data_IF_227849922521
#
_entry.id   IF_227849922521
#
_cell.length_a   1.000
_cell.length_b   1.000
_cell.length_c   1.000
_cell.angle_alpha   90.00
_cell.angle_beta   90.00
_cell.angle_gamma   90.00
#
_symmetry.space_group_name_H-M   'P 1'
#
loop_
_entity.id
_entity.type
_entity.pdbx_description
1 polymer ?
#
# COMPACT_ATOMS: atom_id res chain seq x y z
N UNK A 1 -36.40 42.94 25.98
CA UNK A 1 -36.54 41.92 24.79
C UNK A 1 -35.75 41.54 23.76
N UNK A 2 -34.99 42.73 23.11
CA UNK A 2 -34.32 42.21 22.26
C UNK A 2 -32.80 41.53 22.65
N UNK A 3 -32.42 41.70 24.06
CA UNK A 3 -31.55 41.17 24.84
C UNK A 3 -31.75 39.34 25.08
N UNK A 4 -32.60 39.55 24.96
CA UNK A 4 -33.35 37.73 25.31
C UNK A 4 -33.11 36.49 24.44
N UNK A 5 -33.40 37.67 22.77
CA UNK A 5 -33.13 37.29 21.73
C UNK A 5 -31.95 37.04 21.02
N UNK A 6 -30.99 37.72 21.10
CA UNK A 6 -29.56 37.87 21.10
C UNK A 6 -29.03 36.70 21.74
N UNK A 7 -29.42 36.38 23.57
CA UNK A 7 -28.71 35.09 24.04
C UNK A 7 -29.21 33.90 23.39
N UNK A 8 -30.58 33.49 22.82
CA UNK A 8 -30.83 32.41 22.37
C UNK A 8 -30.56 32.21 20.75
N UNK A 9 -29.80 33.16 20.26
CA UNK A 9 -29.27 33.50 18.77
C UNK A 9 -28.27 32.88 18.80
N UNK A 10 -26.97 33.34 19.71
CA UNK A 10 -26.00 33.01 20.21
C UNK A 10 -25.92 31.23 20.84
N UNK A 11 -26.87 31.00 21.67
CA UNK A 11 -26.97 29.45 22.18
C UNK A 11 -27.36 28.18 20.92
N UNK A 12 -28.51 29.14 19.89
CA UNK A 12 -28.42 28.05 19.00
C UNK A 12 -27.39 27.82 17.92
N UNK A 13 -26.47 29.10 17.57
CA UNK A 13 -24.95 28.84 17.08
C UNK A 13 -23.90 27.91 17.77
N UNK A 14 -23.45 28.54 18.69
CA UNK A 14 -23.00 27.25 19.54
C UNK A 14 -23.41 25.87 19.54
N UNK A 15 -24.94 25.83 19.54
CA UNK A 15 -25.74 24.12 19.04
C UNK A 15 -25.01 24.06 17.70
N UNK A 16 -25.05 24.69 16.89
CA UNK A 16 -24.33 24.32 15.16
C UNK A 16 -23.41 24.04 14.93
N UNK A 17 -22.54 24.85 15.30
CA UNK A 17 -21.15 24.17 15.65
C UNK A 17 -20.46 23.42 16.10
N UNK A 18 -21.12 22.90 17.34
CA UNK A 18 -20.69 21.98 18.16
C UNK A 18 -21.39 20.61 17.64
N UNK A 19 -22.73 21.05 17.17
CA UNK A 19 -23.16 19.33 16.26
C UNK A 19 -22.49 19.14 14.78
N UNK A 20 -22.27 20.10 14.17
CA UNK A 20 -21.21 20.22 13.52
C UNK A 20 -19.98 19.73 13.40
N UNK A 21 -19.14 20.16 14.53
CA UNK A 21 -17.94 19.41 14.70
C UNK A 21 -18.18 17.95 14.96
N UNK A 22 -19.29 17.42 15.72
CA UNK A 22 -19.26 15.79 16.00
C UNK A 22 -19.66 15.22 14.98
N UNK A 23 -20.20 15.94 14.02
CA UNK A 23 -20.79 15.14 12.68
C UNK A 23 -19.55 14.67 11.89
N UNK A 24 -19.03 15.66 11.87
CA UNK A 24 -17.24 16.13 10.84
C UNK A 24 -16.46 15.19 11.45
N UNK A 25 -16.64 15.62 12.82
CA UNK A 25 -15.40 14.46 13.65
C UNK A 25 -15.82 13.00 13.52
N UNK A 26 -16.91 12.84 12.82
CA UNK A 26 -17.18 11.24 12.90
C UNK A 26 -16.84 10.57 11.44
N UNK A 27 -16.81 11.34 10.45
CA UNK A 27 -16.26 11.28 9.03
C UNK A 27 -15.05 10.99 9.28
N UNK A 28 -14.27 11.85 9.49
CA UNK A 28 -12.69 11.77 9.82
C UNK A 28 -11.79 11.18 10.98
N UNK A 29 -12.48 10.76 11.78
CA UNK A 29 -11.96 9.54 12.85
C UNK A 29 -11.57 8.61 12.74
N UNK A 30 -10.12 8.67 12.44
CA UNK A 30 -9.15 7.98 11.70
C UNK A 30 -9.68 6.47 12.52
N UNK A 31 -10.32 5.35 11.52
CA UNK A 31 -10.73 4.14 11.95
C UNK A 31 -9.38 3.59 11.46
N UNK A 32 -8.67 3.54 12.64
CA UNK A 32 -7.43 2.38 12.73
C UNK A 32 -7.70 1.53 13.07
N UNK A 33 -8.91 1.00 12.60
CA UNK A 33 -9.61 -1.08 12.46
C UNK A 33 -10.06 -0.68 11.07
N UNK A 34 -10.90 0.17 10.09
CA UNK A 34 -11.55 -0.02 8.94
C UNK A 34 -10.52 0.10 7.85
N UNK A 35 -9.51 0.99 7.70
CA UNK A 35 -9.08 0.76 7.20
C UNK A 35 -7.59 0.15 7.07
N UNK A 36 -6.83 -0.40 7.92
CA UNK A 36 -6.35 -1.65 7.36
C UNK A 36 -6.45 -2.81 7.08
N UNK A 37 -7.97 -2.68 7.85
CA UNK A 37 -8.47 -4.22 6.77
C UNK A 37 -8.87 -4.20 5.47
N UNK A 38 -9.44 -2.95 5.16
CA UNK A 38 -9.46 -2.55 3.48
C UNK A 38 -8.44 -3.05 2.73
N UNK A 39 -7.32 -2.92 2.76
CA UNK A 39 -6.22 -2.29 2.81
C UNK A 39 -5.59 -4.21 2.51
N UNK A 40 -5.90 -4.74 3.69
CA UNK A 40 -5.15 -5.93 3.59
C UNK A 40 -6.26 -7.07 2.77
N UNK A 41 -7.57 -6.74 2.46
CA UNK A 41 -8.20 -7.56 1.47
C UNK A 41 -7.77 -8.32 0.33
N UNK A 42 -7.70 -7.10 -0.39
CA UNK A 42 -6.77 -7.41 -1.61
C UNK A 42 -5.63 -8.69 -1.49
N UNK A 43 -4.77 -8.52 -0.79
CA UNK A 43 -3.45 -8.96 -0.31
C UNK A 43 -3.68 -10.65 0.41
N UNK A 44 -4.81 -10.72 1.07
CA UNK A 44 -5.37 -11.74 1.32
C UNK A 44 -6.24 -12.80 0.39
N UNK A 45 -6.98 -11.98 -0.43
CA UNK A 45 -7.21 -12.88 -1.36
C UNK A 45 -6.55 -13.75 -1.94
N UNK A 46 -5.58 -13.15 -3.04
CA UNK A 46 -4.46 -13.37 -3.34
C UNK A 46 -3.88 -14.94 -2.92
N UNK A 47 -3.54 -14.36 -1.57
CA UNK A 47 -2.35 -15.43 -0.69
C UNK A 47 -3.47 -16.65 -0.09
N UNK A 48 -4.64 -16.14 -0.17
CA UNK A 48 -5.51 -17.89 0.06
C UNK A 48 -5.86 -18.82 -1.09
N UNK A 49 -6.12 -17.46 -2.34
CA UNK A 49 -5.83 -18.49 -3.81
C UNK A 49 -4.83 -19.56 -4.01
N UNK A 50 -3.71 -18.91 -3.77
CA UNK A 50 -2.08 -19.50 -3.85
C UNK A 50 -1.90 -20.56 -3.18
N UNK A 51 -2.68 -20.49 -1.79
CA UNK A 51 -2.28 -21.24 -0.86
C UNK A 51 -3.33 -22.47 -1.26
N UNK A 52 -4.85 -22.13 -1.84
CA UNK A 52 -5.69 -23.57 -2.31
C UNK A 52 -5.23 -23.65 -3.37
N UNK A 53 -4.43 -23.14 -4.32
CA UNK A 53 -3.77 -24.17 -5.27
C UNK A 53 -2.55 -24.98 -5.14
N UNK A 54 -1.75 -24.08 -3.85
CA UNK A 54 -0.54 -25.21 -4.02
C UNK A 54 -1.57 -26.62 -2.64
N UNK A 55 -2.73 -26.56 -2.21
CA UNK A 55 -3.00 -27.66 -1.98
C UNK A 55 -4.01 -28.42 -2.70
N UNK A 56 -4.16 -27.91 -3.93
CA UNK A 56 -4.65 -28.87 -4.83
C UNK A 56 -3.67 -29.56 -5.53
N UNK A 57 -2.76 -29.01 -6.04
CA UNK A 57 -1.64 -29.24 -7.14
C UNK A 57 -0.50 -29.78 -6.18
N UNK A 58 -0.18 -30.14 -4.88
CA UNK A 58 1.23 -29.88 -4.20
C UNK A 58 2.50 -29.59 -4.89
N UNK A 59 2.60 -28.97 -5.69
CA UNK A 59 3.38 -27.80 -6.46
C UNK A 59 3.81 -26.72 -5.85
N UNK A 60 5.02 -26.83 -5.11
CA UNK A 60 5.37 -25.92 -3.74
C UNK A 60 6.05 -24.13 -4.95
N UNK A 61 6.17 -24.73 -6.07
CA UNK A 61 6.55 -23.14 -6.73
C UNK A 61 5.61 -23.28 -8.16
N UNK A 62 4.92 -22.52 -8.49
CA UNK A 62 5.68 -20.90 -8.03
C UNK A 62 4.34 -20.74 -7.01
N UNK A 63 3.79 -21.11 -6.74
CA UNK A 63 2.29 -20.93 -5.64
C UNK A 63 2.83 -20.40 -4.16
N UNK A 64 3.77 -21.27 -4.14
CA UNK A 64 3.86 -21.13 -2.10
C UNK A 64 5.17 -19.44 -2.09
N UNK A 65 5.79 -19.59 -3.34
CA UNK A 65 6.60 -18.19 -3.46
C UNK A 65 5.31 -17.25 -3.64
N UNK A 66 4.57 -17.17 -4.36
CA UNK A 66 3.98 -16.17 -4.66
C UNK A 66 2.29 -15.96 -3.52
N UNK A 67 2.50 -16.83 -2.41
CA UNK A 67 2.02 -16.71 -1.62
C UNK A 67 2.76 -16.10 -0.33
N UNK A 68 3.94 -15.91 -0.26
CA UNK A 68 4.87 -15.82 0.43
C UNK A 68 5.02 -14.15 -0.06
N UNK A 69 5.16 -13.91 -1.44
CA UNK A 69 4.67 -12.14 -2.01
C UNK A 69 3.76 -10.98 -1.32
N UNK A 70 2.51 -12.21 -1.12
CA UNK A 70 1.68 -11.42 -0.82
C UNK A 70 1.66 -11.14 0.93
N UNK A 71 2.42 -12.22 1.49
CA UNK A 71 2.26 -11.88 3.52
C UNK A 71 3.34 -10.93 3.74
N UNK A 72 4.03 -10.89 2.80
CA UNK A 72 5.16 -9.18 2.87
C UNK A 72 3.70 -8.13 3.15
N UNK A 73 2.90 -8.01 2.31
CA UNK A 73 1.71 -6.86 2.40
C UNK A 73 1.45 -6.82 3.77
N UNK A 74 0.88 -8.32 4.48
CA UNK A 74 0.31 -8.55 5.40
C UNK A 74 1.16 -7.44 7.09
N UNK A 75 2.79 -8.12 6.22
CA UNK A 75 3.77 -7.03 7.81
C UNK A 75 3.63 -5.45 7.51
N UNK A 76 3.66 -5.28 6.35
CA UNK A 76 3.52 -3.99 6.06
C UNK A 76 2.34 -2.80 6.93
N UNK A 77 1.29 -3.63 6.35
CA UNK A 77 -0.25 -3.26 6.68
C UNK A 77 -0.13 -3.35 8.70
N UNK A 78 0.38 -4.40 9.17
CA UNK A 78 0.26 -4.49 10.78
C UNK A 78 1.08 -3.20 10.85
N UNK A 79 2.32 -2.99 10.78
CA UNK A 79 3.12 -2.65 11.27
C UNK A 79 3.13 -0.59 10.50
N UNK A 80 2.26 -0.32 9.49
CA UNK A 80 1.61 0.38 9.62
C UNK A 80 0.61 1.35 10.89
N UNK A 81 -0.08 -0.14 10.93
CA UNK A 81 -0.97 0.37 11.54
C UNK A 81 -0.92 0.13 13.52
N UNK A 82 0.16 -0.03 13.96
CA UNK A 82 0.59 -0.05 14.96
C UNK A 82 1.52 1.01 15.11
N UNK A 83 2.29 1.69 14.46
CA UNK A 83 3.09 3.27 14.22
C UNK A 83 1.54 3.89 14.34
N UNK A 84 0.83 3.77 13.40
CA UNK A 84 -0.19 5.11 13.68
C UNK A 84 -0.62 4.58 15.47
N UNK A 85 -1.10 3.70 15.77
CA UNK A 85 -2.24 3.26 17.44
C UNK A 85 -1.08 3.86 18.31
N UNK A 86 0.34 3.64 18.06
CA UNK A 86 1.20 3.88 19.09
C UNK A 86 2.06 5.51 18.90
N UNK A 87 1.32 6.41 17.98
CA UNK A 87 1.89 7.83 17.73
C UNK A 87 1.67 8.70 18.92
N UNK A 88 0.61 8.53 19.66
CA UNK A 88 0.58 9.32 21.07
C UNK A 88 1.49 9.01 22.21
N UNK A 89 2.18 8.00 22.30
CA UNK A 89 2.92 7.75 22.97
C UNK A 89 4.51 8.18 22.94
N UNK A 90 5.12 8.81 21.59
CA UNK A 90 6.30 8.89 21.18
C UNK A 90 5.90 10.60 21.17
N UNK A 91 7.34 11.23 21.61
CA UNK A 91 7.16 12.81 21.53
C UNK A 91 7.95 12.57 19.75
N UNK A 92 8.47 11.95 19.44
CA UNK A 92 8.76 12.28 17.92
C UNK A 92 8.63 10.45 16.75
N UNK A 93 8.46 10.74 16.05
CA UNK A 93 7.88 9.41 14.68
C UNK A 93 9.12 8.72 14.89
N UNK A 94 10.59 9.06 15.04
CA UNK A 94 11.61 8.79 14.72
C UNK A 94 12.14 7.92 16.37
N UNK A 95 11.48 7.96 17.75
CA UNK A 95 11.57 7.37 18.65
C UNK A 95 10.55 6.17 18.40
N UNK A 96 10.02 6.04 17.66
CA UNK A 96 9.02 4.82 17.51
C UNK A 96 9.01 3.71 16.57
N UNK A 97 9.42 2.86 17.52
CA UNK A 97 9.86 2.02 16.66
C UNK A 97 9.41 0.55 15.77
N UNK A 98 7.89 1.14 15.87
CA UNK A 98 7.36 0.97 14.81
C UNK A 98 7.26 1.19 13.79
N UNK A 99 7.56 2.58 13.41
CA UNK A 99 8.58 3.08 12.54
C UNK A 99 9.51 2.59 11.63
N UNK A 100 10.39 2.17 12.09
CA UNK A 100 11.58 1.22 11.73
C UNK A 100 10.84 -0.01 11.15
N UNK A 101 10.00 -0.58 12.09
CA UNK A 101 9.48 -2.27 11.54
C UNK A 101 8.82 -2.21 10.42
N UNK A 102 8.00 -0.78 10.00
CA UNK A 102 6.92 -0.35 8.95
C UNK A 102 8.01 -0.31 7.47
N UNK A 103 8.68 0.36 7.82
CA UNK A 103 10.08 0.74 6.72
C UNK A 103 10.78 -0.38 6.18
N UNK A 104 10.99 -1.73 7.03
CA UNK A 104 11.68 -2.30 6.71
C UNK A 104 10.92 -3.71 5.91
N UNK A 105 9.09 -3.65 6.86
CA UNK A 105 8.39 -4.48 5.69
C UNK A 105 8.30 -3.78 4.36
N UNK A 106 8.38 -3.03 4.39
CA UNK A 106 7.74 -1.84 3.13
C UNK A 106 9.02 -1.95 2.19
N UNK A 107 10.30 -2.33 2.47
CA UNK A 107 11.45 -2.28 1.71
C UNK A 107 11.26 -3.95 1.12
N UNK A 108 11.25 -5.08 2.13
CA UNK A 108 11.10 -6.13 2.44
C UNK A 108 10.12 -6.79 1.09
N UNK A 109 8.71 -6.48 1.44
CA UNK A 109 7.80 -6.24 0.50
C UNK A 109 7.95 -5.66 -1.28
N UNK A 110 8.82 -4.65 -1.06
CA UNK A 110 9.06 -4.40 -2.43
C UNK A 110 10.44 -4.96 -3.19
N UNK A 111 11.12 -5.39 -2.32
CA UNK A 111 12.55 -5.71 -2.72
C UNK A 111 11.91 -7.04 -3.81
N UNK A 112 11.31 -8.01 -2.77
CA UNK A 112 10.50 -9.55 -3.23
C UNK A 112 9.66 -9.09 -4.73
N UNK A 113 9.21 -8.58 -4.65
CA UNK A 113 7.74 -8.05 -5.27
C UNK A 113 8.86 -7.68 -6.91
N UNK A 114 9.22 -6.76 -6.64
CA UNK A 114 10.55 -6.29 -7.72
C UNK A 114 11.05 -7.36 -8.48
N UNK A 115 11.82 -8.07 -7.51
CA UNK A 115 12.90 -9.23 -8.09
C UNK A 115 11.90 -10.37 -8.41
N UNK A 116 10.71 -11.08 -8.15
CA UNK A 116 9.64 -11.73 -8.56
C UNK A 116 9.58 -11.56 -9.84
N UNK A 117 9.05 -9.76 -10.24
CA UNK A 117 8.83 -9.55 -11.61
C UNK A 117 9.89 -9.41 -12.48
N UNK A 118 10.82 -9.49 -12.66
CA UNK A 118 12.30 -9.61 -12.88
C UNK A 118 12.43 -10.83 -13.13
N UNK A 119 12.27 -11.74 -12.31
CA UNK A 119 12.64 -13.14 -12.68
C UNK A 119 11.77 -14.24 -13.28
N UNK A 120 10.46 -13.82 -12.83
CA UNK A 120 9.38 -14.88 -12.94
C UNK A 120 8.57 -14.61 -14.54
N UNK A 121 7.97 -13.10 -14.15
CA UNK A 121 7.37 -12.58 -15.08
C UNK A 121 7.82 -12.23 -16.68
N UNK A 122 9.30 -11.78 -16.54
CA UNK A 122 10.24 -11.48 -17.29
C UNK A 122 11.42 -12.48 -18.02
N UNK A 123 11.58 -13.10 -16.73
CA UNK A 123 12.58 -14.43 -17.14
C UNK A 123 14.17 -14.01 -17.45
N UNK A 124 14.68 -12.98 -16.73
CA UNK A 124 15.76 -11.89 -17.28
C UNK A 124 17.10 -12.66 -16.99
N UNK A 125 16.40 -13.41 -15.56
CA UNK A 125 17.44 -14.31 -15.09
C UNK A 125 17.58 -16.18 -15.29
N UNK A 126 16.84 -16.05 -16.93
CA UNK A 126 16.87 -17.57 -17.28
C UNK A 126 17.98 -17.03 -18.27
N UNK A 127 19.18 -17.24 -17.69
CA UNK A 127 20.09 -17.43 -18.45
C UNK A 127 20.54 -19.31 -18.50
N UNK A 128 19.79 -20.28 -18.11
CA UNK A 128 19.74 -21.54 -18.28
C UNK A 128 19.32 -22.20 -19.92
N UNK A 129 18.62 -21.15 -20.40
CA UNK A 129 17.36 -21.07 -21.63
C UNK A 129 19.03 -21.99 -22.65
N UNK A 130 19.91 -21.85 -22.30
CA UNK A 130 21.40 -21.90 -23.56
C UNK A 130 21.34 -23.70 -24.17
N UNK A 131 20.35 -24.22 -23.23
CA UNK A 131 20.43 -25.88 -24.02
C UNK A 131 18.95 -26.30 -24.23
N UNK A 132 17.92 -26.58 -25.33
CA UNK A 132 16.61 -26.93 -26.01
C UNK A 132 15.54 -26.71 -25.03
N UNK A 133 15.20 -25.62 -26.62
CA UNK A 133 13.48 -25.99 -26.71
C UNK A 133 12.49 -25.95 -25.87
N UNK A 134 12.34 -25.09 -24.80
CA UNK A 134 11.10 -24.15 -24.29
C UNK A 134 10.92 -22.54 -24.48
N UNK A 135 11.02 -22.28 -25.44
CA UNK A 135 10.90 -21.02 -25.73
C UNK A 135 9.31 -20.72 -25.55
N UNK A 136 9.07 -19.48 -24.46
CA UNK A 136 7.83 -18.74 -24.63
C UNK A 136 8.90 -17.63 -26.05
N UNK A 137 7.58 -18.14 -27.01
CA UNK A 137 8.60 -17.91 -28.21
C UNK A 137 7.25 -16.40 -28.24
N UNK A 138 7.49 -15.50 -27.46
CA UNK A 138 6.78 -14.47 -27.62
C UNK A 138 7.45 -13.33 -27.14
N UNK A 139 8.70 -13.13 -27.19
CA UNK A 139 8.78 -11.41 -26.41
C UNK A 139 8.03 -10.93 -27.08
N UNK A 140 7.01 -10.45 -27.02
CA UNK A 140 5.85 -9.56 -26.91
C UNK A 140 6.09 -8.15 -27.80
N UNK A 141 7.61 -7.82 -27.05
CA UNK A 141 8.34 -6.51 -27.71
C UNK A 141 9.40 -6.75 -28.46
N UNK A 142 9.78 -6.26 -29.69
CA UNK A 142 11.06 -6.08 -30.61
C UNK A 142 12.31 -5.03 -29.93
N UNK A 143 11.79 -4.28 -29.38
CA UNK A 143 12.30 -3.24 -28.93
C UNK A 143 13.22 -3.40 -27.49
N UNK A 144 14.45 -3.75 -27.41
CA UNK A 144 15.10 -3.40 -25.90
C UNK A 144 15.30 -2.34 -25.09
N UNK A 145 14.61 -0.62 -25.35
CA UNK A 145 14.55 0.26 -25.08
C UNK A 145 13.04 -0.31 -24.37
N UNK A 146 11.70 -0.16 -24.70
CA UNK A 146 10.67 -0.94 -23.97
C UNK A 146 11.04 -1.73 -22.86
N UNK A 147 11.74 -2.79 -22.97
CA UNK A 147 11.99 -3.50 -21.70
C UNK A 147 12.67 -2.26 -20.62
N UNK A 148 13.97 -1.98 -20.82
CA UNK A 148 14.00 -0.73 -19.75
C UNK A 148 13.59 0.05 -19.17
N UNK A 149 12.68 0.87 -20.61
CA UNK A 149 11.69 1.78 -20.10
C UNK A 149 10.96 0.55 -18.43
N UNK A 150 9.84 0.08 -19.14
CA UNK A 150 9.23 -1.01 -18.19
C UNK A 150 9.95 -1.16 -16.71
N UNK A 151 10.75 -1.50 -16.79
CA UNK A 151 11.79 -1.98 -15.65
C UNK A 151 11.92 -0.89 -14.74
N UNK A 152 12.69 0.41 -15.40
CA UNK A 152 12.57 1.67 -14.66
C UNK A 152 10.91 1.98 -14.40
N UNK A 153 9.88 2.22 -15.24
CA UNK A 153 8.81 2.44 -14.25
C UNK A 153 8.22 1.94 -13.56
N UNK A 154 8.45 0.16 -13.28
CA UNK A 154 7.79 -0.93 -12.54
C UNK A 154 8.44 -0.36 -11.03
N UNK A 155 10.32 -0.26 -11.11
CA UNK A 155 10.90 0.21 -9.77
C UNK A 155 10.38 1.68 -9.37
N UNK A 156 9.57 2.30 -10.17
CA UNK A 156 9.28 3.84 -9.50
C UNK A 156 8.25 3.75 -9.10
N UNK A 157 7.22 3.02 -9.89
CA UNK A 157 5.73 2.96 -9.08
C UNK A 157 5.76 2.01 -7.78
N UNK A 158 6.65 1.31 -7.64
CA UNK A 158 6.87 0.21 -6.44
C UNK A 158 7.14 1.09 -5.55
N UNK A 159 8.16 2.10 -5.74
CA UNK A 159 8.36 2.79 -4.67
C UNK A 159 7.72 4.29 -4.27
N UNK A 160 6.27 4.63 -5.10
CA UNK A 160 5.50 5.18 -4.90
C UNK A 160 5.05 5.27 -3.30
N UNK A 161 5.42 4.47 -2.39
CA UNK A 161 4.60 4.62 -0.91
C UNK A 161 5.94 5.41 -0.57
N UNK A 162 6.81 5.35 -0.92
CA UNK A 162 7.88 6.24 0.02
C UNK A 162 8.14 7.72 -0.44
N UNK A 163 7.66 7.40 -1.95
CA UNK A 163 7.37 9.15 -2.39
C UNK A 163 6.00 10.20 -2.02
N UNK A 164 4.75 9.20 -1.33
CA UNK A 164 3.83 9.29 -1.01
C UNK A 164 4.07 9.61 0.62
N UNK A 165 4.77 9.01 0.94
CA UNK A 165 4.88 9.16 2.60
C UNK A 165 5.58 10.11 2.40
N UNK A 166 6.67 10.54 1.93
CA UNK A 166 7.47 11.90 1.85
C UNK A 166 6.87 13.25 1.41
N UNK A 167 5.73 12.89 0.90
CA UNK A 167 5.17 14.05 0.18
C UNK A 167 3.75 14.62 0.90
N UNK A 168 3.24 13.44 1.89
CA UNK A 168 1.90 13.53 2.54
C UNK A 168 2.93 14.05 3.86
N UNK A 169 3.66 13.64 4.50
CA UNK A 169 4.72 14.60 5.98
C UNK A 169 5.06 15.14 5.88
N UNK A 170 5.79 15.95 4.79
CA UNK A 170 6.07 17.26 4.57
C UNK A 170 4.78 18.40 4.15
N UNK A 171 3.73 18.14 4.32
CA UNK A 171 1.91 18.56 4.03
C UNK A 171 2.22 19.18 2.88
N UNK A 172 2.93 19.07 1.77
CA UNK A 172 2.89 19.24 0.18
C UNK A 172 1.53 18.85 -0.54
N UNK A 173 1.33 17.56 -0.13
CA UNK A 173 -0.24 17.23 -0.38
C UNK A 173 -1.05 16.34 0.37
N UNK A 174 -2.27 16.53 0.47
CA UNK A 174 -2.92 15.84 1.11
C UNK A 174 -2.82 14.32 0.94
N UNK A 175 -2.92 13.44 1.99
CA UNK A 175 -3.03 12.03 2.07
C UNK A 175 -3.80 11.46 1.25
N UNK A 176 -5.13 12.30 0.79
CA UNK A 176 -6.74 11.81 -0.41
C UNK A 176 -5.99 11.65 -1.40
N UNK A 177 -5.25 12.36 -1.55
CA UNK A 177 -4.87 13.09 -2.86
C UNK A 177 -3.69 12.29 -3.33
N UNK A 178 -3.04 11.26 -2.55
CA UNK A 178 -1.90 10.79 -2.12
C UNK A 178 -2.56 9.32 -2.82
N UNK A 179 -3.85 8.99 -2.49
CA UNK A 179 -4.30 7.63 -1.86
C UNK A 179 -5.04 7.47 -3.49
N UNK A 180 -5.65 8.65 -4.05
CA UNK A 180 -6.47 8.61 -5.21
C UNK A 180 -4.87 8.30 -6.69
N UNK A 181 -4.08 9.36 -6.62
CA UNK A 181 -3.05 8.94 -7.62
C UNK A 181 -2.43 7.74 -7.30
N UNK A 182 -2.00 6.94 -6.36
CA UNK A 182 -1.16 5.84 -6.23
C UNK A 182 -2.37 4.68 -6.75
N UNK A 183 -3.51 4.98 -6.37
CA UNK A 183 -4.44 3.99 -6.92
C UNK A 183 -4.56 3.61 -8.32
N UNK A 184 -4.27 4.85 -9.34
CA UNK A 184 -4.57 5.04 -10.81
C UNK A 184 -3.17 4.61 -11.07
N UNK A 185 -2.12 4.75 -10.44
CA UNK A 185 -0.94 4.47 -10.76
C UNK A 185 -0.54 2.92 -11.02
N UNK A 186 -1.27 2.55 -9.77
CA UNK A 186 -1.71 0.97 -9.39
C UNK A 186 -1.89 0.15 -10.89
N UNK A 187 -2.82 0.99 -11.24
CA UNK A 187 -3.44 0.23 -12.87
C UNK A 187 -2.19 -0.01 -13.96
N UNK A 188 -1.05 0.57 -14.06
CA UNK A 188 -0.12 0.56 -14.91
C UNK A 188 0.87 -0.39 -14.58
N UNK A 189 0.95 -0.33 -13.69
CA UNK A 189 2.02 -1.68 -12.69
C UNK A 189 1.13 -3.36 -13.04
#
# INVERSE_FOLDING_TARGET
MVSALGQDIDRRTDIWHRKNNTNTSQCSSKSYIVRPIVNCLPAWFRFAQCLRRYRDSKEAFPHLANAGKYSTTFAVVIFSTLRAMNADKYESKYDNPYFYLWILAAVVSTLYAYTWDIKMDWGLLDTSASENKLLREETVYSSPAFYYFAMIEDIILRLMWAISYILTENEYISSDIMTSLSSFLEVFR
#
